data_IF_713875557173
#
_entry.id   IF_713875557173
#
_cell.length_a   1.000
_cell.length_b   1.000
_cell.length_c   1.000
_cell.angle_alpha   90.00
_cell.angle_beta   90.00
_cell.angle_gamma   90.00
#
_symmetry.space_group_name_H-M   'P 1'
#
loop_
_entity.id
_entity.type
_entity.pdbx_description
1 polymer ?
#
# COMPACT_ATOMS: atom_id res chain seq x y z
N UNK A 1 15.64 -17.85 -6.16
CA UNK A 1 14.92 -16.75 -5.41
C UNK A 1 13.54 -16.59 -5.76
N UNK A 2 12.25 -16.87 -4.86
CA UNK A 2 11.29 -16.53 -4.72
C UNK A 2 11.10 -15.69 -4.03
N UNK A 3 9.48 -14.90 -5.29
CA UNK A 3 9.06 -13.31 -3.97
C UNK A 3 7.47 -13.81 -3.19
N UNK A 4 7.77 -12.76 -2.14
CA UNK A 4 6.44 -12.67 -1.49
C UNK A 4 6.17 -10.94 -1.61
N UNK A 5 5.38 -10.62 -2.07
CA UNK A 5 4.88 -9.14 -2.80
C UNK A 5 3.94 -8.45 -1.60
N UNK A 6 4.01 -7.40 -1.48
CA UNK A 6 3.29 -6.96 -0.34
C UNK A 6 2.76 -5.48 -1.52
N UNK A 7 1.61 -4.96 -1.61
CA UNK A 7 0.69 -4.15 -2.13
C UNK A 7 -0.19 -3.09 -1.77
N UNK A 8 -0.01 -1.94 -1.88
CA UNK A 8 -1.06 -0.79 -1.40
C UNK A 8 -1.02 0.19 -2.81
N UNK A 9 -2.05 0.84 -2.71
CA UNK A 9 -2.17 1.78 -3.84
C UNK A 9 -1.04 2.11 -4.96
N UNK A 10 -0.20 3.36 -4.07
CA UNK A 10 0.66 4.06 -5.06
C UNK A 10 2.52 3.64 -4.53
N UNK A 11 2.29 2.07 -3.73
CA UNK A 11 3.72 1.90 -3.23
C UNK A 11 4.83 2.92 -2.19
N UNK A 12 4.10 3.67 -1.69
CA UNK A 12 4.88 4.66 -1.24
C UNK A 12 4.63 4.34 0.45
N UNK A 13 2.98 4.27 0.81
CA UNK A 13 2.83 3.89 2.42
C UNK A 13 3.13 2.88 2.70
N UNK A 14 2.19 2.12 3.15
CA UNK A 14 2.02 1.04 3.73
C UNK A 14 3.26 -0.52 3.27
N UNK A 15 3.41 -0.91 2.28
CA UNK A 15 3.63 -1.75 1.24
C UNK A 15 4.97 -1.90 1.57
N UNK A 16 5.85 -0.26 1.46
CA UNK A 16 7.14 -0.57 1.64
C UNK A 16 7.55 -0.83 3.14
N UNK A 17 7.44 -0.62 4.30
CA UNK A 17 7.42 -0.85 5.40
C UNK A 17 7.12 -2.46 5.54
N UNK A 18 5.88 -3.12 5.24
CA UNK A 18 5.75 -4.19 4.95
C UNK A 18 6.60 -5.44 4.60
N UNK A 19 7.26 -4.68 3.39
CA UNK A 19 8.63 -5.39 2.91
C UNK A 19 9.44 -5.79 3.59
N UNK A 20 10.03 -4.47 4.19
CA UNK A 20 11.15 -4.61 5.46
C UNK A 20 10.70 -4.74 6.18
N UNK A 21 9.84 -5.42 7.28
CA UNK A 21 9.46 -6.26 8.05
C UNK A 21 9.19 -7.77 7.74
N UNK A 22 8.75 -8.31 6.24
CA UNK A 22 8.60 -9.27 5.87
C UNK A 22 10.45 -10.18 5.63
N UNK A 23 11.03 -8.89 5.05
CA UNK A 23 12.79 -9.33 4.87
C UNK A 23 12.94 -9.77 6.48
N UNK A 24 12.79 -8.86 7.10
CA UNK A 24 13.33 -8.99 8.61
C UNK A 24 12.94 -10.42 8.88
N UNK A 25 11.65 -11.06 8.83
CA UNK A 25 11.29 -12.27 9.50
C UNK A 25 11.58 -13.27 8.40
N UNK A 26 11.56 -13.25 7.17
CA UNK A 26 12.72 -14.38 6.34
C UNK A 26 13.93 -14.61 6.91
N UNK A 27 14.36 -13.50 7.54
CA UNK A 27 16.28 -13.72 8.00
C UNK A 27 15.68 -14.60 9.40
N UNK A 28 14.99 -13.92 10.19
CA UNK A 28 14.89 -14.62 11.75
C UNK A 28 14.44 -16.45 11.29
N UNK A 29 13.74 -16.62 10.35
CA UNK A 29 13.49 -18.00 9.82
C UNK A 29 14.58 -18.77 9.47
N UNK A 30 15.38 -18.02 8.86
CA UNK A 30 16.44 -18.50 8.02
C UNK A 30 16.29 -18.67 6.46
N UNK A 31 15.55 -17.68 5.99
CA UNK A 31 15.18 -18.60 4.82
C UNK A 31 15.27 -17.29 3.31
N UNK A 32 16.02 -16.45 3.95
CA UNK A 32 16.73 -14.88 3.03
C UNK A 32 17.38 -15.81 1.76
N UNK A 33 18.16 -16.38 1.70
CA UNK A 33 18.44 -17.51 0.75
C UNK A 33 17.96 -18.11 -0.35
N UNK A 34 16.92 -18.14 0.03
CA UNK A 34 15.82 -19.08 -0.68
C UNK A 34 14.26 -17.95 -0.91
N UNK A 35 13.86 -16.86 -0.25
CA UNK A 35 12.77 -15.83 -0.31
C UNK A 35 13.27 -14.98 0.07
N UNK A 36 12.60 -13.56 -0.92
CA UNK A 36 13.12 -12.28 -0.95
C UNK A 36 11.77 -11.81 -0.82
N UNK A 37 11.55 -10.58 -0.16
CA UNK A 37 10.29 -9.54 0.03
C UNK A 37 10.34 -8.27 -1.19
N UNK A 38 9.06 -8.08 -1.26
CA UNK A 38 9.31 -6.45 -1.82
C UNK A 38 8.30 -5.97 -1.98
N UNK A 39 7.75 -4.88 -2.58
CA UNK A 39 6.89 -4.08 -2.76
C UNK A 39 6.61 -3.43 -3.82
N UNK A 40 5.09 -3.82 -4.07
CA UNK A 40 4.54 -2.73 -5.53
C UNK A 40 3.36 -1.65 -5.37
N UNK A 41 2.74 -1.44 -6.11
CA UNK A 41 1.26 -0.76 -6.33
C UNK A 41 0.48 -0.91 -7.33
N UNK A 42 -0.80 -1.13 -6.81
CA UNK A 42 -1.60 -1.48 -7.81
C UNK A 42 -2.32 -0.28 -8.65
N UNK A 43 -2.10 0.77 -8.63
CA UNK A 43 -2.72 1.58 -9.85
C UNK A 43 -1.25 2.59 -9.60
N UNK A 44 -0.37 2.72 -9.47
CA UNK A 44 1.09 3.74 -9.64
C UNK A 44 0.77 4.16 -11.06
N UNK A 45 0.56 3.52 -12.44
CA UNK A 45 0.83 3.62 -13.46
C UNK A 45 -0.44 4.40 -13.83
N UNK A 46 -1.78 4.62 -13.28
CA UNK A 46 -2.98 5.35 -13.23
C UNK A 46 -2.87 6.31 -12.64
N UNK A 47 -2.13 6.63 -11.29
CA UNK A 47 -1.73 7.46 -10.79
C UNK A 47 -0.75 8.92 -11.05
N UNK A 48 0.42 7.92 -12.02
CA UNK A 48 1.12 8.55 -12.47
C UNK A 48 0.64 9.25 -13.95
N UNK A 49 -0.08 8.79 -14.60
CA UNK A 49 -0.29 9.21 -15.83
C UNK A 49 -2.06 9.92 -15.65
N UNK A 50 -2.39 10.47 -14.44
CA UNK A 50 -3.47 11.32 -14.40
C UNK A 50 -4.70 10.46 -14.48
N UNK A 51 -4.87 9.08 -14.58
CA UNK A 51 -6.30 8.46 -15.27
C UNK A 51 -6.72 8.22 -13.87
N UNK A 52 -6.96 9.16 -12.81
CA UNK A 52 -8.04 9.16 -11.71
C UNK A 52 -9.31 9.58 -11.35
N UNK A 53 -10.54 8.57 -11.18
CA UNK A 53 -11.62 9.18 -11.28
C UNK A 53 -11.76 10.50 -10.65
N UNK A 54 -12.78 11.32 -11.36
CA UNK A 54 -12.75 12.47 -10.42
C UNK A 54 -13.57 12.18 -9.29
N UNK A 55 -14.28 10.99 -8.86
CA UNK A 55 -15.08 10.82 -7.68
C UNK A 55 -13.74 10.58 -6.29
N UNK A 56 -12.70 10.15 -6.81
CA UNK A 56 -11.52 9.74 -5.95
C UNK A 56 -10.87 11.00 -5.91
N UNK A 57 -10.11 12.03 -6.78
CA UNK A 57 -9.53 12.78 -6.56
C UNK A 57 -10.83 13.73 -5.58
N UNK A 58 -11.69 14.26 -6.01
CA UNK A 58 -12.80 14.65 -4.62
C UNK A 58 -12.76 13.98 -3.41
N UNK A 59 -12.79 12.38 -3.53
CA UNK A 59 -12.54 12.19 -1.85
C UNK A 59 -10.85 12.43 -1.30
N UNK A 60 -9.74 12.87 -1.98
CA UNK A 60 -8.60 13.45 -1.14
C UNK A 60 -9.17 15.18 -1.20
N UNK A 61 -9.69 15.68 -1.89
CA UNK A 61 -9.39 17.05 -1.50
C UNK A 61 -10.93 17.52 -0.75
N UNK A 62 -11.94 16.70 -0.43
CA UNK A 62 -12.62 16.23 0.85
C UNK A 62 -12.07 16.01 2.15
N UNK A 63 -11.04 15.44 1.95
CA UNK A 63 -10.45 15.25 3.23
C UNK A 63 -9.27 16.17 3.67
N UNK A 64 -8.34 16.98 2.80
CA UNK A 64 -7.97 17.51 3.29
C UNK A 64 -8.79 18.86 3.41
N UNK A 65 -9.76 19.12 2.78
CA UNK A 65 -10.51 20.55 3.13
C UNK A 65 -11.20 20.16 4.64
N UNK A 66 -11.65 18.57 5.26
CA UNK A 66 -12.22 18.56 6.55
C UNK A 66 -11.08 18.70 7.83
N UNK A 67 -9.48 18.24 6.84
CA UNK A 67 -8.74 18.48 8.12
C UNK A 67 -8.29 20.30 8.44
N UNK A 68 -8.59 20.65 7.45
CA UNK A 68 -8.22 22.22 7.80
C UNK A 68 -6.76 22.80 7.78
N UNK A 69 -5.89 21.72 6.91
CA UNK A 69 -4.24 22.51 7.60
C UNK A 69 -3.68 22.45 6.07
N UNK A 70 -4.86 21.61 4.88
CA UNK A 70 -3.85 21.57 3.66
C UNK A 70 -4.35 22.83 2.64
N UNK A 71 -5.53 23.29 2.87
CA UNK A 71 -6.11 24.72 2.02
C UNK A 71 -6.10 26.11 3.36
N UNK A 72 -6.13 27.26 2.97
CA UNK A 72 -6.25 28.78 3.22
C UNK A 72 -7.62 28.66 3.34
N UNK A 73 -8.44 29.53 3.98
CA UNK A 73 -9.53 30.14 3.74
C UNK A 73 -9.62 31.26 2.81
N UNK A 74 -8.74 31.66 2.09
CA UNK A 74 -9.04 32.26 1.03
C UNK A 74 -8.88 31.04 -0.46
N UNK A 75 -8.82 29.40 0.06
CA UNK A 75 -8.71 28.45 -1.19
C UNK A 75 -10.44 28.03 -1.14
N UNK A 76 -10.72 28.32 0.24
CA UNK A 76 -12.20 27.87 0.45
C UNK A 76 -12.89 27.83 -0.70
N UNK A 77 -13.71 28.59 -1.28
CA UNK A 77 -14.58 28.88 -1.79
C UNK A 77 -14.10 28.14 -4.09
N UNK A 78 -12.67 27.89 -4.22
CA UNK A 78 -12.66 27.33 -5.11
C UNK A 78 -12.37 25.51 -4.81
N UNK A 79 -12.18 25.03 -3.50
CA UNK A 79 -12.39 23.75 -3.25
C UNK A 79 -14.17 23.21 -2.85
N UNK A 80 -14.85 24.07 -2.42
CA UNK A 80 -16.06 23.64 -2.57
C UNK A 80 -16.66 23.91 -3.72
N UNK A 81 -16.48 24.83 -5.11
CA UNK A 81 -16.58 24.45 -6.40
C UNK A 81 -15.99 23.40 -6.87
N UNK A 82 -15.05 22.85 -6.72
CA UNK A 82 -14.20 21.68 -7.15
C UNK A 82 -15.02 20.35 -6.78
N UNK A 83 -15.51 20.64 -5.40
CA UNK A 83 -15.94 18.87 -4.70
C UNK A 83 -17.15 19.43 -5.54
N UNK A 84 -18.09 19.92 -5.72
CA UNK A 84 -19.45 19.96 -6.49
C UNK A 84 -19.46 19.74 -8.11
N UNK A 85 -18.68 20.24 -8.60
CA UNK A 85 -18.37 20.54 -10.65
C UNK A 85 -16.89 20.11 -10.94
N UNK A 86 -15.99 19.59 -10.29
CA UNK A 86 -15.02 19.38 -10.51
C UNK A 86 -14.04 20.33 -10.97
N UNK A 87 -14.55 21.39 -11.34
CA UNK A 87 -13.13 22.38 -11.33
C UNK A 87 -12.37 23.07 -10.52
N UNK A 88 -11.08 22.65 -11.57
CA UNK A 88 -9.68 22.99 -10.81
C UNK A 88 -9.49 21.65 -9.51
N UNK A 89 -10.17 20.48 -9.49
CA UNK A 89 -10.01 19.29 -8.94
C UNK A 89 -8.34 18.76 -9.09
N UNK A 90 -7.66 18.99 -9.99
CA UNK A 90 -6.91 18.27 -10.52
C UNK A 90 -5.56 19.69 -9.69
N UNK A 91 -5.43 20.61 -9.75
CA UNK A 91 -4.65 21.28 -8.45
C UNK A 91 -4.58 20.89 -7.30
N UNK A 92 -6.19 20.92 -6.90
CA UNK A 92 -6.42 20.99 -5.09
C UNK A 92 -6.06 19.47 -4.57
N UNK A 93 -5.73 18.39 -5.88
CA UNK A 93 -5.88 17.15 -5.51
C UNK A 93 -4.59 17.08 -5.45
N UNK A 94 -3.15 17.29 -6.38
CA UNK A 94 -2.00 17.41 -6.62
C UNK A 94 -1.42 17.83 -5.10
N UNK A 95 -1.89 19.20 -4.63
CA UNK A 95 -1.54 19.88 -3.58
C UNK A 95 -2.01 19.43 -2.25
N UNK A 96 -3.03 18.47 -2.36
CA UNK A 96 -3.50 17.61 -1.42
C UNK A 96 -2.85 16.15 -0.99
N UNK A 97 -2.39 15.46 -2.00
CA UNK A 97 -1.20 14.78 -2.49
C UNK A 97 -0.16 14.86 -1.66
N UNK A 98 0.59 15.66 -1.95
CA UNK A 98 1.94 16.42 -1.60
C UNK A 98 2.03 16.54 -0.13
N UNK A 99 0.71 17.17 0.35
CA UNK A 99 1.61 17.44 1.78
C UNK A 99 1.16 15.88 2.65
N UNK A 100 -0.19 15.10 1.91
CA UNK A 100 -0.18 14.30 3.08
C UNK A 100 0.92 12.74 2.06
N UNK A 101 1.62 12.71 1.38
CA UNK A 101 2.97 12.13 1.26
C UNK A 101 4.15 12.61 2.13
N UNK A 102 4.19 13.87 2.19
CA UNK A 102 5.36 14.44 2.95
C UNK A 102 5.03 13.97 4.59
N UNK A 103 3.56 14.29 5.27
CA UNK A 103 3.17 13.91 6.76
C UNK A 103 3.62 12.50 6.33
N UNK A 104 2.99 11.84 5.41
CA UNK A 104 3.34 9.88 5.95
C UNK A 104 4.46 9.55 5.59
N UNK A 105 5.64 9.87 4.92
CA UNK A 105 6.72 9.67 4.90
C UNK A 105 7.40 10.04 6.30
N UNK A 106 7.21 11.52 6.79
CA UNK A 106 8.10 11.16 8.05
C UNK A 106 7.55 10.83 8.94
N UNK A 107 6.27 10.32 9.46
CA UNK A 107 5.83 9.41 10.12
C UNK A 107 6.40 8.51 10.05
N UNK A 108 6.34 7.36 8.95
CA UNK A 108 7.11 6.09 8.31
C UNK A 108 7.89 6.05 8.57
N UNK A 109 9.01 7.09 7.96
CA UNK A 109 10.25 6.97 8.55
C UNK A 109 10.61 7.00 9.93
N UNK A 110 10.10 7.84 10.87
CA UNK A 110 10.17 8.11 12.33
C UNK A 110 9.88 6.46 12.59
N UNK A 111 8.62 6.16 12.10
CA UNK A 111 8.31 4.48 13.40
C UNK A 111 9.25 3.56 12.39
N UNK A 112 10.18 3.22 11.39
CA UNK A 112 11.04 2.33 10.87
C UNK A 112 12.56 2.69 11.57
N UNK A 113 12.71 4.09 12.10
CA UNK A 113 13.69 4.09 12.67
C UNK A 113 13.63 3.43 14.37
N UNK A 114 12.41 4.25 14.55
CA UNK A 114 11.88 3.81 16.09
C UNK A 114 12.03 1.81 16.15
N UNK A 115 11.72 1.69 15.14
CA UNK A 115 11.96 -0.14 15.08
C UNK A 115 13.06 -0.89 14.57
N UNK A 116 13.95 -0.11 14.87
CA UNK A 116 15.38 -0.68 14.30
C UNK A 116 15.67 -0.64 12.81
N UNK A 117 14.94 -0.51 11.80
CA UNK A 117 14.73 -0.45 10.40
C UNK A 117 15.87 0.78 9.75
N UNK A 118 16.54 0.45 8.91
CA UNK A 118 17.23 1.02 8.06
C UNK A 118 16.92 1.46 7.00
N UNK A 119 16.57 2.63 6.55
CA UNK A 119 15.76 3.91 5.83
C UNK A 119 16.34 3.65 4.54
N UNK A 120 17.65 3.16 3.98
CA UNK A 120 18.28 2.60 2.97
C UNK A 120 17.99 1.65 2.54
N UNK A 121 17.02 0.83 2.73
CA UNK A 121 16.19 -0.04 2.30
C UNK A 121 14.81 0.37 1.61
N UNK A 122 14.72 1.54 1.83
CA UNK A 122 13.06 2.13 0.93
C UNK A 122 13.51 2.13 -0.16
N UNK A 123 12.77 1.98 -1.02
CA UNK A 123 12.38 2.31 -2.51
C UNK A 123 12.31 3.97 -2.75
N UNK A 124 13.23 4.29 -3.76
CA UNK A 124 12.93 5.75 -4.15
C UNK A 124 11.94 6.47 -4.58
N UNK A 125 11.05 5.52 -5.55
CA UNK A 125 10.16 5.11 -6.34
C UNK A 125 9.24 4.37 -6.86
N UNK A 126 8.49 4.54 -6.72
CA UNK A 126 7.04 4.03 -6.79
C UNK A 126 7.25 2.94 -8.04
N UNK A 127 6.57 1.46 -7.69
CA UNK A 127 6.64 0.82 -8.70
C UNK A 127 5.25 -0.08 -9.01
N UNK A 128 5.14 0.06 -9.95
CA UNK A 128 3.62 -0.56 -10.95
C UNK A 128 4.13 -2.22 -9.95
N UNK A 129 2.93 -3.00 -10.08
CA UNK A 129 2.89 -4.42 -9.50
C UNK A 129 2.42 -5.31 -11.18
N UNK A 130 3.71 -5.64 -11.33
CA UNK A 130 3.59 -7.19 -12.68
C UNK A 130 3.35 -8.23 -12.51
N UNK A 131 2.83 -8.37 -13.21
CA UNK A 131 2.85 -10.49 -12.78
C UNK A 131 4.37 -10.99 -12.97
N UNK A 132 4.25 -12.14 -11.98
CA UNK A 132 5.98 -12.76 -11.76
C UNK A 132 5.46 -13.94 -11.31
N UNK A 133 5.99 -15.01 -12.09
CA UNK A 133 6.34 -16.88 -12.25
C UNK A 133 7.26 -17.11 -10.47
N UNK A 134 7.89 -15.66 -9.98
CA UNK A 134 8.68 -16.45 -9.32
C UNK A 134 7.97 -15.89 -7.55
N UNK A 135 6.85 -15.32 -7.98
CA UNK A 135 6.46 -14.74 -6.92
C UNK A 135 5.26 -15.85 -6.25
N UNK A 136 4.99 -16.03 -4.96
CA UNK A 136 4.34 -17.45 -4.23
C UNK A 136 3.80 -16.69 -2.98
N UNK A 137 3.44 -15.56 -2.88
CA UNK A 137 2.72 -14.42 -2.18
C UNK A 137 1.93 -13.44 -2.66
N UNK A 138 0.96 -12.56 -2.35
CA UNK A 138 1.07 -11.51 -2.99
C UNK A 138 0.00 -10.58 -1.76
N UNK A 139 0.29 -10.35 -0.90
CA UNK A 139 -0.65 -9.68 -0.09
C UNK A 139 -1.00 -7.92 -0.06
N UNK A 140 -2.21 -7.64 -0.16
CA UNK A 140 -2.74 -6.64 -0.92
C UNK A 140 -3.30 -5.72 1.25
N UNK A 141 -2.99 -4.84 0.89
CA UNK A 141 -3.11 -3.97 2.10
C UNK A 141 -4.68 -3.70 2.23
N UNK A 142 -5.47 -3.95 1.10
CA UNK A 142 -6.81 -3.25 1.46
C UNK A 142 -8.09 -4.42 0.70
N UNK A 143 -8.78 -4.14 0.48
CA UNK A 143 -9.94 -5.11 -0.42
C UNK A 143 -9.83 -4.71 -1.65
N UNK A 144 -9.61 -2.80 -1.96
CA UNK A 144 -9.95 -2.37 -3.06
C UNK A 144 -8.20 -2.98 -3.89
N UNK A 145 -6.97 -2.65 -3.61
CA UNK A 145 -5.87 -3.56 -3.92
C UNK A 145 -6.10 -5.32 -4.12
N UNK A 146 -6.70 -5.71 -3.56
CA UNK A 146 -6.46 -7.16 -3.98
C UNK A 146 -7.42 -7.45 -5.73
N UNK A 147 -8.80 -6.58 -5.40
CA UNK A 147 -9.73 -6.93 -6.50
C UNK A 147 -8.90 -6.17 -7.77
N UNK A 148 -7.89 -5.13 -7.76
CA UNK A 148 -6.87 -4.42 -8.88
C UNK A 148 -5.97 -5.60 -9.16
N UNK A 149 -5.42 -6.22 -8.07
CA UNK A 149 -4.06 -7.50 -8.01
C UNK A 149 -4.71 -8.66 -8.95
N UNK A 150 -6.32 -9.27 -8.48
CA UNK A 150 -6.04 -10.13 -9.26
C UNK A 150 -6.95 -9.71 -10.55
N UNK A 151 -7.16 -9.11 -11.25
CA UNK A 151 -7.29 -8.74 -12.41
C UNK A 151 -6.00 -8.57 -12.84
N UNK A 152 -4.46 -8.56 -12.60
CA UNK A 152 -3.35 -8.48 -12.83
C UNK A 152 -2.86 -10.05 -13.15
N UNK A 153 -3.12 -10.92 -12.22
CA UNK A 153 -2.91 -12.47 -12.21
C UNK A 153 -3.45 -12.98 -12.87
N UNK A 154 -4.72 -12.99 -13.01
CA UNK A 154 -5.86 -13.83 -13.35
C UNK A 154 -6.82 -13.07 -14.39
N UNK A 155 -6.19 -12.20 -15.54
CA UNK A 155 -6.92 -11.62 -16.17
C UNK A 155 -8.14 -11.91 -16.99
N UNK A 156 -8.96 -11.81 -17.33
CA UNK A 156 -10.72 -11.79 -17.85
C UNK A 156 -10.00 -12.08 -19.44
N UNK A 157 -8.99 -11.30 -19.86
CA UNK A 157 -8.68 -11.33 -21.71
C UNK A 157 -7.09 -11.50 -21.40
N UNK A 158 -6.81 -12.64 -21.77
CA UNK A 158 -5.31 -12.28 -22.09
C UNK A 158 -4.63 -13.89 -21.74
N UNK A 159 -3.31 -14.15 -21.67
CA UNK A 159 -2.31 -15.23 -21.47
C UNK A 159 -2.41 -15.42 -19.69
N UNK A 160 -2.85 -16.65 -19.43
CA UNK A 160 -3.10 -16.68 -17.63
C UNK A 160 -1.71 -17.05 -17.32
N UNK A 161 -1.43 -16.68 -15.91
CA UNK A 161 -0.30 -17.00 -15.27
C UNK A 161 -0.11 -18.27 -14.87
N UNK A 162 0.92 -19.19 -15.18
CA UNK A 162 0.86 -20.53 -14.90
C UNK A 162 1.38 -20.64 -13.55
N UNK A 163 1.44 -20.11 -12.55
CA UNK A 163 1.51 -20.26 -11.23
C UNK A 163 1.03 -19.03 -10.75
N UNK A 164 -0.25 -19.14 -10.51
CA UNK A 164 -0.67 -17.64 -9.91
C UNK A 164 -0.09 -18.37 -8.40
N UNK A 165 0.12 -17.25 -7.35
CA UNK A 165 0.20 -17.48 -6.36
C UNK A 165 -0.68 -17.07 -5.02
N UNK A 166 -0.47 -17.27 -4.13
CA UNK A 166 -1.60 -17.27 -2.98
C UNK A 166 -1.45 -15.48 -3.05
N UNK A 167 -3.36 -14.80 -3.59
CA UNK A 167 -3.50 -13.53 -3.82
C UNK A 167 -4.36 -13.43 -2.23
N UNK A 168 -3.96 -12.61 -1.49
CA UNK A 168 -4.77 -12.30 -0.09
C UNK A 168 -4.58 -10.79 0.68
N UNK A 169 -5.75 -10.60 0.77
CA UNK A 169 -5.73 -9.03 1.83
C UNK A 169 -4.90 -9.71 3.13
N UNK A 170 -4.08 -8.77 3.38
CA UNK A 170 -2.78 -9.26 4.51
C UNK A 170 -3.28 -9.60 5.76
N UNK A 171 -4.22 -8.67 6.61
CA UNK A 171 -5.17 -9.15 7.48
C UNK A 171 -6.28 -10.40 7.81
N UNK A 172 -6.41 -10.10 6.51
CA UNK A 172 -7.52 -11.40 6.21
C UNK A 172 -6.86 -13.16 6.40
N UNK A 173 -6.23 -12.95 5.05
CA UNK A 173 -4.87 -14.52 5.56
C UNK A 173 -4.19 -14.78 7.05
N UNK A 174 -3.35 -13.34 7.44
CA UNK A 174 -2.86 -13.36 8.41
C UNK A 174 -3.75 -14.27 9.90
N UNK A 175 -4.92 -14.02 9.63
CA UNK A 175 -5.79 -13.96 11.01
C UNK A 175 -6.75 -15.12 10.71
N UNK A 176 -7.24 -15.35 9.78
CA UNK A 176 -7.88 -16.12 9.37
C UNK A 176 -9.60 -15.03 9.44
N UNK A 177 -9.36 -13.95 9.28
CA UNK A 177 -10.85 -13.07 9.42
C UNK A 177 -11.02 -12.08 8.67
N UNK A 178 -12.07 -12.39 7.63
CA UNK A 178 -12.70 -10.98 6.61
C UNK A 178 -12.81 -10.03 7.33
N UNK A 179 -12.95 -9.59 8.47
CA UNK A 179 -12.66 -8.00 8.85
C UNK A 179 -12.24 -7.55 9.49
N UNK A 180 -10.87 -8.28 9.29
CA UNK A 180 -9.53 -7.44 9.72
C UNK A 180 -8.57 -6.96 8.35
N UNK A 181 -8.86 -5.47 8.42
CA UNK A 181 -8.43 -4.64 7.56
C UNK A 181 -7.05 -3.56 8.75
N UNK A 182 -6.32 -3.11 7.23
CA UNK A 182 -5.34 -2.70 7.78
C UNK A 182 -5.87 -1.00 7.28
N UNK A 183 -5.64 0.12 8.01
CA UNK A 183 -6.50 1.15 7.77
C UNK A 183 -5.58 2.27 6.69
N UNK A 184 -6.50 2.74 5.92
CA UNK A 184 -5.37 3.47 5.30
C UNK A 184 -5.47 4.72 5.70
N UNK A 185 -4.04 4.94 5.92
CA UNK A 185 -3.06 6.20 6.57
C UNK A 185 -3.17 7.30 5.72
N UNK A 186 -3.17 7.14 4.56
CA UNK A 186 -3.18 8.40 3.69
C UNK A 186 -3.93 9.41 3.90
N UNK A 187 -4.02 10.62 4.62
CA UNK A 187 -4.26 11.88 5.14
C UNK A 187 -4.96 11.80 6.32
N UNK A 188 -4.50 10.68 7.07
CA UNK A 188 -5.18 10.09 8.44
C UNK A 188 -4.74 10.78 9.22
N UNK A 189 -3.54 11.49 9.60
CA UNK A 189 -2.70 11.46 10.49
C UNK A 189 -1.98 10.80 11.02
N UNK A 190 -1.25 10.99 12.32
CA UNK A 190 -0.08 10.42 12.99
C UNK A 190 -0.86 9.22 13.56
N UNK A 191 -2.11 9.38 14.27
CA UNK A 191 -2.68 8.26 15.01
C UNK A 191 -2.69 7.02 14.33
N UNK A 192 -3.64 7.26 13.38
CA UNK A 192 -4.01 6.33 12.15
C UNK A 192 -2.58 5.29 11.46
N UNK A 193 -1.75 6.44 11.11
CA UNK A 193 -0.53 5.72 10.93
C UNK A 193 -0.32 4.67 11.64
N UNK A 194 -0.14 5.43 12.76
CA UNK A 194 0.78 4.09 13.86
C UNK A 194 0.00 3.40 13.96
N UNK A 195 -1.49 3.39 14.08
CA UNK A 195 -2.09 1.66 14.06
C UNK A 195 -2.29 1.45 13.09
N UNK A 196 -1.97 1.40 11.68
CA UNK A 196 -1.51 0.81 10.57
C UNK A 196 -0.21 0.36 10.86
N UNK A 197 0.69 1.13 11.19
CA UNK A 197 2.13 0.25 11.29
C UNK A 197 2.34 -0.72 12.48
N UNK A 198 1.52 -0.72 13.71
CA UNK A 198 1.19 -1.92 14.21
C UNK A 198 1.05 -2.67 13.81
N UNK A 199 0.15 -2.65 13.36
CA UNK A 199 -0.62 -3.90 12.71
C UNK A 199 0.01 -4.60 11.13
N UNK A 200 0.89 -3.59 10.75
CA UNK A 200 2.11 -4.71 9.81
C UNK A 200 2.44 -5.00 10.40
N UNK A 201 3.40 -4.80 11.11
CA UNK A 201 4.37 -6.02 12.22
C UNK A 201 3.40 -6.80 13.03
N UNK A 202 2.20 -6.88 13.40
CA UNK A 202 1.94 -8.15 13.75
C UNK A 202 1.39 -8.91 12.56
N UNK A 203 0.54 -8.65 11.12
CA UNK A 203 0.09 -9.40 10.60
C UNK A 203 1.24 -10.01 9.27
N UNK A 204 2.10 -9.19 9.38
CA UNK A 204 3.35 -9.25 8.45
C UNK A 204 3.73 -10.68 8.38
N UNK A 205 4.41 -10.61 9.87
CA UNK A 205 5.09 -12.23 10.05
C UNK A 205 3.98 -13.58 10.47
N UNK A 206 2.79 -12.82 10.83
CA UNK A 206 1.78 -14.33 10.78
C UNK A 206 1.20 -14.89 9.56
N UNK A 207 1.45 -13.96 8.20
CA UNK A 207 0.99 -14.13 6.62
C UNK A 207 2.28 -14.96 6.52
N UNK A 208 3.28 -14.99 7.04
CA UNK A 208 4.60 -15.90 6.29
C UNK A 208 4.61 -16.97 7.12
N UNK A 209 4.52 -17.31 8.50
CA UNK A 209 4.48 -18.24 9.24
C UNK A 209 3.19 -19.36 8.83
N UNK A 210 1.98 -18.18 8.56
CA UNK A 210 1.07 -19.42 7.45
C UNK A 210 1.35 -19.55 6.42
N UNK A 211 2.10 -19.15 5.58
CA UNK A 211 2.56 -19.56 4.34
C UNK A 211 3.20 -21.28 4.83
N UNK A 212 4.16 -21.45 5.76
CA UNK A 212 5.14 -21.71 5.82
C UNK A 212 4.22 -23.03 6.14
N UNK A 213 3.46 -23.14 7.38
CA UNK A 213 3.02 -24.27 7.69
C UNK A 213 1.90 -24.88 6.40
N UNK A 214 1.38 -23.47 5.74
CA UNK A 214 1.20 -24.38 4.29
C UNK A 214 1.99 -25.05 3.50
N UNK A 215 3.01 -25.19 4.07
CA UNK A 215 4.46 -26.00 2.66
C UNK A 215 4.38 -24.72 1.62
N UNK A 216 3.82 -23.86 1.98
CA UNK A 216 4.11 -22.67 0.11
C UNK A 216 5.85 -22.43 0.25
N UNK A 217 6.41 -22.23 1.92
CA UNK A 217 7.81 -22.13 2.14
C UNK A 217 8.37 -23.41 2.54
N UNK A 218 9.52 -23.37 1.92
CA UNK A 218 10.81 -24.60 2.14
C UNK A 218 12.27 -24.50 2.17
#
# INVERSE_FOLDING_TARGET
MQYIEFVCTANQGRSQPAALMGQRHLQELELEDSYNTRSSGSHVDDIVAGNLSDGWKRSIVKQAYDRGDVYTQSDEAAVLQALGNGHGIDFLFERACSQFEDEEHQIRNRMLVANGYALSHLRNRPEQMVPDETVVAVFCMTPRNFERVKDIYIPTTGPVVRNVPVIAVLGHYALDDPTTDIPDAFGSGHEIYEAAFNLLMDYVPKAIDRLRKEGRLQ
#
